data_IF_971923754515
#
_entry.id   IF_971923754515
#
_cell.length_a   1.000
_cell.length_b   1.000
_cell.length_c   1.000
_cell.angle_alpha   90.00
_cell.angle_beta   90.00
_cell.angle_gamma   90.00
#
_symmetry.space_group_name_H-M   'P 1'
#
loop_
_entity.id
_entity.type
_entity.pdbx_description
1 polymer ?
#
# COMPACT_ATOMS: atom_id res chain seq x y z
N UNK A 1 16.77 7.73 -15.77
CA UNK A 1 16.46 7.40 -13.99
C UNK A 1 16.56 5.47 -14.30
N UNK A 2 16.94 4.69 -12.90
CA UNK A 2 17.57 3.35 -12.74
C UNK A 2 16.45 2.74 -12.86
N UNK A 3 15.98 1.70 -13.36
CA UNK A 3 14.86 0.85 -12.90
C UNK A 3 14.90 0.26 -11.75
N UNK A 4 15.63 0.17 -10.77
CA UNK A 4 15.23 0.18 -8.91
C UNK A 4 14.59 1.11 -8.65
N UNK A 5 14.70 2.14 -9.56
CA UNK A 5 14.49 3.24 -8.24
C UNK A 5 12.55 3.40 -8.51
N UNK A 6 12.29 2.79 -9.54
CA UNK A 6 10.75 2.64 -9.70
C UNK A 6 10.31 0.95 -9.24
N UNK A 7 11.13 0.41 -8.96
CA UNK A 7 10.70 -1.05 -9.32
C UNK A 7 9.69 -0.81 -7.77
N UNK A 8 10.09 -0.16 -6.70
CA UNK A 8 9.21 -0.37 -5.50
C UNK A 8 7.57 0.30 -5.69
N UNK A 9 7.56 1.21 -6.59
CA UNK A 9 6.69 1.57 -6.60
C UNK A 9 5.72 1.30 -7.82
N UNK A 10 6.57 0.67 -8.77
CA UNK A 10 5.85 -0.34 -9.62
C UNK A 10 4.91 -1.37 -9.05
N UNK A 11 5.79 -2.50 -8.09
CA UNK A 11 4.91 -3.46 -7.54
C UNK A 11 4.16 -2.98 -6.33
N UNK A 12 4.09 -1.92 -5.63
CA UNK A 12 2.97 -0.93 -4.50
C UNK A 12 1.71 -0.51 -6.27
N UNK A 13 1.92 -0.07 -7.27
CA UNK A 13 0.86 0.01 -8.11
C UNK A 13 0.26 -1.14 -8.56
N UNK A 14 0.55 -2.21 -9.15
CA UNK A 14 0.41 -3.60 -9.25
C UNK A 14 -0.35 -4.15 -8.37
N UNK A 15 -0.27 -4.14 -7.24
CA UNK A 15 -0.73 -4.71 -6.08
C UNK A 15 -2.23 -3.60 -5.54
N UNK A 16 -1.93 -2.47 -5.83
CA UNK A 16 -3.49 -1.34 -5.74
C UNK A 16 -4.22 -1.81 -6.72
N UNK A 17 -4.36 -1.80 -7.80
CA UNK A 17 -4.65 -2.24 -9.41
C UNK A 17 -5.53 -3.16 -9.07
N UNK A 18 -4.60 -4.53 -8.92
CA UNK A 18 -5.39 -5.86 -8.54
C UNK A 18 -6.07 -6.09 -7.43
N UNK A 19 -5.70 -5.31 -6.01
CA UNK A 19 -6.71 -5.56 -4.68
C UNK A 19 -7.75 -4.64 -4.72
N UNK A 20 -7.72 -3.35 -5.53
CA UNK A 20 -8.38 -2.00 -4.89
C UNK A 20 -9.09 -2.02 -6.64
N UNK A 21 -8.36 -1.56 -7.54
CA UNK A 21 -9.24 -0.32 -8.23
C UNK A 21 -9.87 -1.51 -8.98
N UNK A 22 -9.35 -2.72 -9.91
CA UNK A 22 -10.36 -3.75 -10.45
C UNK A 22 -11.40 -4.01 -9.37
N UNK A 23 -11.61 -4.83 -7.99
CA UNK A 23 -12.63 -5.18 -7.86
C UNK A 23 -13.54 -4.59 -7.22
N UNK A 24 -13.58 -3.22 -7.38
CA UNK A 24 -14.60 -2.04 -6.84
C UNK A 24 -14.93 -1.15 -7.58
N UNK A 25 -16.21 -1.40 -8.00
CA UNK A 25 -16.96 -0.04 -8.80
C UNK A 25 -16.89 1.58 -8.14
N UNK A 26 -16.45 2.35 -8.87
CA UNK A 26 -16.75 4.14 -8.17
C UNK A 26 -17.64 4.73 -8.78
N UNK A 27 -18.20 5.05 -7.83
CA UNK A 27 -20.07 6.11 -8.39
C UNK A 27 -19.47 7.62 -8.89
N UNK A 28 -18.28 8.14 -8.11
CA UNK A 28 -17.61 9.21 -8.77
C UNK A 28 -16.28 9.20 -7.96
N UNK A 29 -15.22 10.65 -8.91
CA UNK A 29 -13.83 10.36 -8.51
C UNK A 29 -14.02 11.05 -7.26
N UNK A 30 -14.74 11.74 -6.49
CA UNK A 30 -15.00 11.55 -5.01
C UNK A 30 -15.09 10.44 -3.97
N UNK A 31 -15.79 9.60 -4.46
CA UNK A 31 -16.22 8.31 -3.98
C UNK A 31 -14.36 7.78 -4.07
N UNK A 32 -14.05 7.59 -5.26
CA UNK A 32 -12.97 7.33 -5.54
C UNK A 32 -12.16 7.38 -4.59
N UNK A 33 -11.62 8.72 -4.01
CA UNK A 33 -10.68 9.41 -3.26
C UNK A 33 -11.17 8.76 -2.18
N UNK A 34 -11.86 8.80 -1.37
CA UNK A 34 -12.31 8.38 -0.05
C UNK A 34 -11.63 7.01 -0.25
N UNK A 35 -11.99 5.63 -0.83
CA UNK A 35 -12.04 4.76 -0.96
C UNK A 35 -10.62 4.54 -0.81
N UNK A 36 -9.69 5.27 -2.18
CA UNK A 36 -7.98 4.77 -1.86
C UNK A 36 -8.08 5.50 -0.31
N UNK A 37 -8.01 6.81 -0.26
CA UNK A 37 -7.32 7.10 1.38
C UNK A 37 -7.45 6.03 2.22
N UNK A 38 -9.00 5.25 2.15
CA UNK A 38 -8.99 4.12 2.96
C UNK A 38 -8.62 2.59 2.89
N UNK A 39 -7.72 2.72 1.37
CA UNK A 39 -7.36 1.40 1.13
C UNK A 39 -5.62 1.93 1.54
N UNK A 40 -5.18 2.95 1.64
CA UNK A 40 -3.85 3.05 1.96
C UNK A 40 -3.61 3.78 3.26
N UNK A 41 -4.78 3.64 3.57
CA UNK A 41 -4.69 3.76 5.47
C UNK A 41 -4.41 2.04 5.42
N UNK A 42 -5.37 1.06 4.99
CA UNK A 42 -5.35 -0.01 5.63
C UNK A 42 -4.28 -0.68 5.15
N UNK A 43 -3.68 -0.17 3.75
CA UNK A 43 -2.17 -0.89 3.53
C UNK A 43 -0.91 -0.60 4.02
N UNK A 44 -0.66 0.61 4.58
CA UNK A 44 0.01 0.89 5.76
C UNK A 44 0.62 0.34 7.12
N UNK A 45 -0.90 0.72 7.56
CA UNK A 45 -1.30 0.19 9.14
C UNK A 45 -1.66 -0.86 9.68
N UNK A 46 -2.11 -1.74 8.12
CA UNK A 46 -2.61 -2.98 9.17
C UNK A 46 -2.83 -4.37 8.25
N UNK A 47 -2.24 -4.20 6.65
CA UNK A 47 -1.82 -5.12 5.70
C UNK A 47 -0.38 -5.60 6.54
N UNK A 48 -0.57 -7.24 6.76
CA UNK A 48 0.56 -7.83 7.04
C UNK A 48 1.18 -8.42 6.16
N UNK A 49 2.00 -7.83 5.95
CA UNK A 49 3.14 -8.78 4.74
C UNK A 49 3.55 -10.53 5.74
N UNK A 50 3.37 -11.41 4.98
CA UNK A 50 3.64 -12.77 5.27
C UNK A 50 5.29 -12.92 5.94
N UNK A 51 6.15 -12.44 5.16
CA UNK A 51 7.79 -12.78 5.49
C UNK A 51 7.89 -11.84 7.05
N UNK A 52 7.43 -10.59 6.79
CA UNK A 52 7.78 -9.99 8.26
C UNK A 52 6.74 -9.85 9.28
N UNK A 53 6.09 -10.01 9.24
CA UNK A 53 4.58 -10.54 9.75
C UNK A 53 4.41 -8.96 10.93
N UNK A 54 4.58 -8.40 10.18
CA UNK A 54 4.03 -6.91 10.72
C UNK A 54 3.09 -6.09 9.22
N UNK A 55 2.96 -5.36 9.75
CA UNK A 55 2.15 -3.87 8.41
C UNK A 55 3.55 -2.90 8.32
N UNK A 56 3.53 -2.49 7.05
CA UNK A 56 4.60 -1.65 6.76
C UNK A 56 5.23 -0.63 7.55
N UNK A 57 3.91 -0.27 8.53
CA UNK A 57 4.51 0.90 9.68
C UNK A 57 5.55 0.27 10.65
N UNK A 58 4.50 -0.70 11.13
CA UNK A 58 5.00 -1.46 12.28
C UNK A 58 6.44 -1.99 11.84
N UNK A 59 6.81 -2.17 11.10
CA UNK A 59 7.83 -2.64 10.49
C UNK A 59 9.21 -1.38 10.45
N UNK A 60 8.65 -0.28 9.90
CA UNK A 60 9.55 0.81 10.53
C UNK A 60 9.53 1.51 11.26
N UNK A 61 8.72 0.86 12.20
CA UNK A 61 8.97 1.41 13.77
C UNK A 61 9.91 1.01 14.89
N UNK A 62 9.75 -0.72 14.13
CA UNK A 62 10.14 -1.62 15.13
C UNK A 62 12.15 -1.26 14.39
N UNK A 63 12.41 -1.21 13.19
CA UNK A 63 13.21 -0.52 12.22
C UNK A 63 14.10 0.57 12.96
N UNK A 64 13.59 1.59 13.33
CA UNK A 64 13.99 2.80 13.63
C UNK A 64 14.13 3.03 15.02
N UNK A 65 13.55 1.67 15.90
CA UNK A 65 14.20 1.65 17.58
C UNK A 65 14.74 0.39 17.69
N UNK A 66 15.61 -0.17 16.64
CA UNK A 66 16.24 -1.24 16.52
C UNK A 66 17.73 -0.08 16.27
N UNK A 67 17.70 0.47 15.84
CA UNK A 67 19.06 1.25 15.31
C UNK A 67 19.82 2.30 15.65
#
# INVERSE_FOLDING_TARGET
GNCYDNSVMENFFGIMKSEFLYLKEFESVEHFKIELEKYIKYYNTKRIKAKLKMSPVQYRTHFTQAA
#
